data_IF_822371298665
#
_entry.id   IF_822371298665
#
_cell.length_a   1.000
_cell.length_b   1.000
_cell.length_c   1.000
_cell.angle_alpha   90.00
_cell.angle_beta   90.00
_cell.angle_gamma   90.00
#
_symmetry.space_group_name_H-M   'P 1'
#
loop_
_entity.id
_entity.type
_entity.pdbx_description
1 polymer ?
#
# COMPACT_ATOMS: atom_id res chain seq x y z
N UNK A 1 -12.53 11.67 6.89
CA UNK A 1 -11.96 11.43 5.33
C UNK A 1 -10.62 10.55 5.55
N UNK A 2 -10.13 10.32 6.43
CA UNK A 2 -8.76 9.39 6.40
C UNK A 2 -8.82 8.00 6.29
N UNK A 3 -9.97 7.32 7.12
CA UNK A 3 -10.95 5.97 7.10
C UNK A 3 -11.10 5.62 5.34
N UNK A 4 -11.64 6.27 4.66
CA UNK A 4 -11.71 6.04 3.22
C UNK A 4 -10.62 6.13 2.35
N UNK A 5 -9.76 7.29 2.99
CA UNK A 5 -8.58 7.29 1.59
C UNK A 5 -7.72 5.94 2.14
N UNK A 6 -7.67 5.90 3.70
CA UNK A 6 -7.12 4.60 4.20
C UNK A 6 -7.38 3.12 3.04
N UNK A 7 -8.27 3.05 3.54
CA UNK A 7 -8.86 1.95 2.82
C UNK A 7 -8.84 1.82 1.39
N UNK A 8 -8.69 2.94 0.88
CA UNK A 8 -8.52 3.01 -0.79
C UNK A 8 -6.87 2.87 -1.41
N UNK A 9 -6.35 3.28 -0.54
CA UNK A 9 -4.94 2.63 -0.48
C UNK A 9 -4.42 1.38 -0.15
N UNK A 10 -5.04 1.00 0.92
CA UNK A 10 -5.27 -0.40 1.02
C UNK A 10 -5.51 -1.35 -0.36
N UNK A 11 -6.27 -0.72 -0.72
CA UNK A 11 -7.26 -1.53 -2.00
C UNK A 11 -6.55 -1.71 -3.21
N UNK A 12 -5.91 -0.62 -3.04
CA UNK A 12 -4.90 -0.09 -4.62
C UNK A 12 -3.33 -1.58 -4.49
N UNK A 13 -2.80 -1.36 -3.03
CA UNK A 13 -1.57 -1.99 -2.46
C UNK A 13 -2.43 -3.57 -2.55
N UNK A 14 -3.06 -3.91 -2.14
CA UNK A 14 -3.56 -5.30 -2.13
C UNK A 14 -4.13 -5.98 -3.40
N UNK A 15 -4.24 -5.12 -4.42
CA UNK A 15 -4.86 -5.78 -6.00
C UNK A 15 -4.03 -4.99 -6.61
N UNK A 16 -2.79 -4.54 -6.52
CA UNK A 16 -1.49 -4.40 -7.47
C UNK A 16 -0.87 -5.58 -7.66
N UNK A 17 -0.91 -6.48 -8.91
CA UNK A 17 0.24 -7.56 -8.63
C UNK A 17 1.21 -7.21 -8.66
N UNK A 18 2.10 -8.18 -8.40
CA UNK A 18 2.91 -8.48 -7.74
C UNK A 18 4.11 -8.09 -9.27
N UNK A 19 5.00 -7.39 -9.19
CA UNK A 19 5.74 -6.89 -10.30
C UNK A 19 6.39 -7.84 -10.85
N UNK A 20 6.93 -9.04 -10.23
CA UNK A 20 8.28 -10.32 -10.73
C UNK A 20 7.66 -11.67 -9.52
N UNK A 21 8.21 -12.55 -10.32
CA UNK A 21 8.11 -13.44 -9.42
C UNK A 21 8.81 -13.79 -8.20
N UNK A 22 8.02 -13.87 -7.41
CA UNK A 22 9.00 -13.84 -6.16
C UNK A 22 10.16 -15.39 -6.00
N UNK A 23 11.53 -14.89 -6.00
CA UNK A 23 12.38 -15.97 -5.72
C UNK A 23 12.47 -16.27 -4.35
N UNK A 24 11.85 -16.89 -3.05
CA UNK A 24 12.25 -16.76 -2.02
C UNK A 24 13.68 -17.15 -1.31
N UNK A 25 14.24 -17.80 -2.13
CA UNK A 25 15.64 -18.55 -2.02
C UNK A 25 16.79 -17.52 -2.60
N UNK A 26 16.70 -16.46 -3.18
CA UNK A 26 17.07 -15.30 -3.50
C UNK A 26 17.16 -14.25 -2.15
N UNK A 27 15.56 -14.22 -1.43
CA UNK A 27 15.88 -13.06 -0.81
C UNK A 27 16.36 -13.68 0.43
N UNK A 28 16.46 -14.91 1.56
CA UNK A 28 16.98 -15.39 2.56
C UNK A 28 17.63 -16.56 2.21
N UNK A 29 19.41 -16.51 2.49
CA UNK A 29 19.83 -17.78 2.52
C UNK A 29 20.48 -18.27 4.23
N UNK A 30 20.28 -19.09 4.16
CA UNK A 30 20.11 -19.69 5.58
C UNK A 30 20.76 -21.21 5.33
N UNK A 31 22.10 -20.90 6.04
CA UNK A 31 23.40 -21.95 5.90
C UNK A 31 23.09 -22.15 7.42
N UNK A 32 23.16 -23.74 7.47
CA UNK A 32 23.23 -24.68 8.76
C UNK A 32 24.58 -25.03 8.81
N UNK A 33 24.58 -25.51 9.50
CA UNK A 33 25.79 -26.05 10.75
C UNK A 33 25.34 -27.33 11.14
N UNK A 34 25.42 -28.50 10.55
CA UNK A 34 24.30 -29.78 11.45
C UNK A 34 22.68 -29.14 11.63
N UNK A 35 22.43 -29.36 12.72
CA UNK A 35 21.28 -28.45 12.94
C UNK A 35 20.81 -27.42 13.51
N UNK A 36 22.42 -26.94 14.14
CA UNK A 36 22.30 -25.09 13.96
C UNK A 36 22.15 -24.69 12.77
N UNK A 37 21.52 -22.69 13.12
CA UNK A 37 21.83 -22.09 12.23
C UNK A 37 23.55 -21.53 12.12
N UNK A 38 23.38 -21.53 11.50
CA UNK A 38 25.53 -21.10 11.30
C UNK A 38 25.18 -19.62 10.95
N UNK A 39 24.51 -19.07 10.31
CA UNK A 39 24.41 -17.97 9.37
C UNK A 39 22.88 -17.77 8.65
N UNK A 40 22.41 -16.22 8.93
CA UNK A 40 21.56 -16.00 8.21
C UNK A 40 22.02 -14.59 7.10
N UNK A 41 21.86 -14.84 5.67
CA UNK A 41 21.83 -13.70 4.38
C UNK A 41 20.34 -13.40 4.45
N UNK A 42 20.10 -11.81 4.04
CA UNK A 42 19.60 -10.95 3.39
C UNK A 42 19.83 -10.65 2.34
N UNK A 43 19.47 -10.51 1.27
CA UNK A 43 19.34 -10.16 0.01
C UNK A 43 18.94 -8.62 -0.21
N UNK A 44 19.59 -7.77 0.07
CA UNK A 44 18.30 -6.48 0.47
C UNK A 44 18.71 -5.86 -0.57
N UNK A 45 19.48 -6.20 -1.53
CA UNK A 45 19.69 -5.26 -3.28
C UNK A 45 18.70 -5.96 -3.90
N UNK A 46 18.22 -7.26 -3.70
CA UNK A 46 17.09 -8.00 -4.77
C UNK A 46 16.02 -7.51 -3.83
N UNK A 47 15.46 -7.70 -2.99
CA UNK A 47 14.46 -6.84 -2.10
C UNK A 47 14.11 -5.33 -2.24
N UNK A 48 14.95 -4.70 -2.58
CA UNK A 48 14.88 -3.29 -2.77
C UNK A 48 14.35 -2.76 -4.45
N UNK A 49 14.92 -3.99 -5.31
CA UNK A 49 14.71 -3.88 -6.60
C UNK A 49 13.29 -4.26 -6.89
N UNK A 50 12.54 -5.21 -5.93
CA UNK A 50 11.68 -5.55 -5.93
C UNK A 50 10.47 -4.40 -5.14
N UNK A 51 11.01 -3.94 -4.14
CA UNK A 51 10.58 -2.25 -3.76
C UNK A 51 9.97 -1.26 -4.93
N UNK A 52 11.12 -1.35 -5.94
CA UNK A 52 11.41 -0.29 -6.54
C UNK A 52 10.36 -0.13 -8.19
N UNK A 53 10.63 -1.55 -7.94
CA UNK A 53 9.27 -2.08 -9.18
C UNK A 53 7.68 -1.92 -8.98
N UNK A 54 7.44 -2.44 -7.33
CA UNK A 54 6.22 -1.68 -6.97
C UNK A 54 5.77 -0.74 -6.80
N UNK A 55 6.95 0.32 -6.27
CA UNK A 55 6.26 1.65 -6.18
C UNK A 55 5.89 2.40 -7.25
N UNK A 56 6.88 1.60 -8.89
CA UNK A 56 6.82 2.15 -10.13
C UNK A 56 5.10 2.28 -10.26
N UNK A 57 4.93 0.80 -9.94
CA UNK A 57 3.50 0.06 -10.54
C UNK A 57 2.29 0.72 -9.66
N UNK A 58 2.79 1.22 -8.28
CA UNK A 58 1.73 1.94 -7.57
C UNK A 58 1.65 3.27 -8.20
N UNK A 59 2.01 3.96 -8.33
CA UNK A 59 2.54 5.04 -8.76
C UNK A 59 1.95 5.25 -10.48
N UNK A 60 2.12 4.43 -11.20
CA UNK A 60 1.21 4.36 -12.61
C UNK A 60 -0.14 4.50 -12.25
N UNK A 61 -0.50 3.27 -11.27
CA UNK A 61 -1.92 3.40 -10.93
C UNK A 61 -2.58 4.16 -10.34
N UNK A 62 -1.91 4.78 -9.08
CA UNK A 62 -2.71 6.02 -8.80
C UNK A 62 -2.83 7.24 -9.33
N UNK A 63 -1.70 7.61 -10.49
CA UNK A 63 -1.40 8.63 -11.29
C UNK A 63 -2.88 8.34 -12.73
N UNK A 64 -2.97 7.13 -12.89
CA UNK A 64 -4.07 6.28 -13.78
C UNK A 64 -5.27 6.89 -13.60
N UNK A 65 -5.75 6.43 -12.23
CA UNK A 65 -7.05 7.19 -11.80
C UNK A 65 -7.44 8.15 -11.78
N UNK A 66 -6.18 9.66 -10.93
CA UNK A 66 -6.38 10.36 -10.92
C UNK A 66 -6.72 11.03 -12.36
N UNK A 67 -6.07 10.61 -12.83
CA UNK A 67 -6.05 11.67 -14.40
C UNK A 67 -7.23 10.91 -15.26
N UNK A 68 -7.97 10.04 -14.72
CA UNK A 68 -9.37 9.37 -15.68
C UNK A 68 -8.25 8.47 -16.63
N UNK A 69 -7.24 8.02 -16.87
CA UNK A 69 -7.12 7.11 -17.94
C UNK A 69 -6.71 5.96 -17.40
N UNK A 70 -7.12 5.58 -16.23
CA UNK A 70 -7.66 3.78 -16.01
C UNK A 70 -8.32 3.66 -16.56
N UNK A 71 -7.71 2.26 -16.97
CA UNK A 71 -8.80 1.18 -18.00
C UNK A 71 -8.40 -0.18 -17.47
N UNK A 72 -9.88 -0.75 -17.24
CA UNK A 72 -10.28 -1.90 -16.14
C UNK A 72 -9.56 -3.00 -17.62
N UNK A 73 -9.09 -4.30 -17.04
CA UNK A 73 -8.57 -5.57 -17.98
C UNK A 73 -9.50 -6.41 -17.76
N UNK A 74 -10.46 -6.21 -16.69
CA UNK A 74 -11.08 -7.10 -16.29
C UNK A 74 -12.44 -6.94 -15.51
N UNK A 75 -13.78 -7.47 -15.21
CA UNK A 75 -14.94 -6.98 -14.71
C UNK A 75 -14.51 -7.70 -12.73
N UNK A 76 -13.51 -7.84 -12.32
CA UNK A 76 -13.37 -7.91 -11.11
C UNK A 76 -14.07 -6.58 -10.07
N UNK A 77 -13.96 -6.87 -9.14
CA UNK A 77 -14.99 -5.93 -8.28
C UNK A 77 -14.13 -4.83 -8.02
N UNK A 78 -12.49 -5.11 -7.73
CA UNK A 78 -11.55 -3.57 -7.68
C UNK A 78 -11.87 -3.13 -9.00
N UNK A 79 -11.52 -3.73 -9.86
CA UNK A 79 -10.90 -3.33 -10.91
C UNK A 79 -12.30 -2.29 -11.38
N UNK A 80 -13.59 -2.33 -11.54
CA UNK A 80 -14.64 -2.11 -11.41
C UNK A 80 -14.39 -0.52 -10.89
N UNK A 81 -14.56 -0.55 -9.59
CA UNK A 81 -14.01 0.10 -8.52
C UNK A 81 -12.93 1.55 -9.04
N UNK A 82 -11.68 0.95 -9.13
CA UNK A 82 -10.74 1.60 -10.18
C UNK A 82 -11.40 2.65 -10.92
N UNK A 83 -11.75 1.76 -12.04
CA UNK A 83 -12.66 2.71 -13.72
C UNK A 83 -13.62 3.58 -12.97
N UNK A 84 -14.64 3.12 -12.01
CA UNK A 84 -15.41 4.20 -11.22
C UNK A 84 -14.33 5.14 -10.72
N UNK A 85 -13.91 5.65 -10.20
CA UNK A 85 -12.93 6.26 -9.51
C UNK A 85 -11.94 7.35 -10.14
N UNK A 86 -11.80 6.13 -11.28
CA UNK A 86 -11.20 7.26 -12.93
C UNK A 86 -11.67 7.87 -13.58
N UNK A 87 -13.29 7.30 -14.22
CA UNK A 87 -14.14 8.17 -14.42
C UNK A 87 -14.80 9.33 -14.05
N UNK A 88 -14.62 9.65 -12.43
CA UNK A 88 -14.57 10.42 -12.04
C UNK A 88 -13.76 11.63 -11.58
N UNK A 89 -12.81 11.69 -12.27
CA UNK A 89 -11.10 12.24 -11.98
C UNK A 89 -10.67 11.64 -10.76
N UNK A 90 -10.31 11.18 -10.23
CA UNK A 90 -10.08 10.50 -8.72
C UNK A 90 -10.75 10.29 -7.37
N UNK A 91 -12.21 10.44 -7.88
CA UNK A 91 -13.06 10.30 -6.87
C UNK A 91 -13.18 9.21 -5.95
N UNK A 92 -12.56 9.02 -4.55
CA UNK A 92 -12.47 7.94 -3.85
C UNK A 92 -13.86 7.57 -3.26
N UNK A 93 -14.36 9.12 -2.60
CA UNK A 93 -15.69 8.56 -2.06
C UNK A 93 -16.63 9.80 -1.86
N UNK A 94 -18.01 9.46 -1.60
CA UNK A 94 -18.70 10.87 -1.56
C UNK A 94 -19.29 10.74 -0.02
N UNK A 95 -18.67 11.63 0.85
CA UNK A 95 -19.06 11.39 2.28
C UNK A 95 -20.46 12.95 2.69
N UNK A 96 -21.03 12.81 3.65
CA UNK A 96 -21.72 14.11 3.76
C UNK A 96 -21.01 14.75 4.65
N UNK A 97 -21.56 16.77 4.57
CA UNK A 97 -20.07 17.36 5.10
C UNK A 97 -20.06 17.30 6.80
N UNK A 98 -21.39 17.07 7.17
CA UNK A 98 -21.45 16.78 8.61
C UNK A 98 -20.22 15.40 9.24
N UNK A 99 -19.58 14.90 8.18
CA UNK A 99 -18.42 13.63 8.53
C UNK A 99 -17.42 14.64 8.42
N UNK A 100 -17.27 16.16 8.52
CA UNK A 100 -15.69 16.28 8.47
C UNK A 100 -16.18 17.45 9.64
N UNK A 101 -16.73 17.84 10.61
CA UNK A 101 -17.37 17.79 11.85
C UNK A 101 -16.55 16.57 12.93
N UNK A 102 -16.25 17.03 14.10
CA UNK A 102 -15.98 16.39 14.80
C UNK A 102 -16.79 15.31 16.00
N UNK A 103 -17.67 15.84 15.46
CA UNK A 103 -19.64 15.77 16.35
C UNK A 103 -19.90 14.35 15.97
N UNK A 104 -20.04 13.13 16.38
CA UNK A 104 -20.51 11.67 15.61
C UNK A 104 -22.16 12.44 15.30
N UNK A 105 -22.95 12.92 15.60
CA UNK A 105 -24.09 13.07 15.90
C UNK A 105 -24.35 13.82 14.46
N UNK A 106 -23.35 14.47 13.74
CA UNK A 106 -23.59 15.06 12.84
C UNK A 106 -22.67 14.89 11.69
N UNK A 107 -22.07 13.18 11.51
CA UNK A 107 -21.36 12.75 10.86
C UNK A 107 -21.71 12.06 9.34
N UNK A 108 -23.62 12.14 9.80
CA UNK A 108 -24.23 11.47 8.87
C UNK A 108 -25.32 12.90 7.72
N UNK A 109 -25.17 13.74 8.34
CA UNK A 109 -25.86 15.02 7.95
C UNK A 109 -25.47 16.17 6.67
N UNK A 110 -25.87 16.12 6.37
CA UNK A 110 -26.16 17.41 4.70
C UNK A 110 -25.15 16.96 3.59
N UNK A 111 -25.13 18.02 2.73
CA UNK A 111 -25.00 17.74 1.11
C UNK A 111 -23.76 16.52 1.30
N UNK A 112 -23.73 15.63 0.22
CA UNK A 112 -22.85 15.11 0.25
C UNK A 112 -21.44 15.83 -0.52
N UNK A 113 -20.32 15.28 0.01
CA UNK A 113 -19.14 16.16 -0.90
C UNK A 113 -18.04 15.18 -1.81
N UNK A 114 -17.96 15.60 -2.38
CA UNK A 114 -16.67 14.34 -3.53
C UNK A 114 -15.01 14.33 -2.68
N UNK A 115 -14.74 13.45 -2.20
CA UNK A 115 -13.31 13.15 -1.36
C UNK A 115 -12.51 12.49 -2.60
N UNK A 116 -11.54 13.21 -3.32
CA UNK A 116 -10.23 13.52 -4.61
C UNK A 116 -9.15 13.28 -3.85
N UNK A 117 -8.82 13.42 -4.42
CA UNK A 117 -6.40 13.11 -4.40
C UNK A 117 -6.45 13.79 -5.01
N UNK A 118 -5.02 13.99 -5.02
CA UNK A 118 -3.58 14.39 -6.11
C UNK A 118 -2.62 14.06 -5.57
N UNK A 119 -2.01 13.13 -6.49
CA UNK A 119 -0.58 12.52 -6.24
C UNK A 119 0.40 13.41 -5.94
N UNK A 120 0.83 13.54 -4.87
CA UNK A 120 2.00 14.82 -4.81
C UNK A 120 3.29 14.20 -4.34
N UNK A 121 3.71 13.31 -5.61
CA UNK A 121 4.87 12.22 -5.98
C UNK A 121 5.93 11.83 -4.98
N UNK A 122 5.03 11.24 -3.87
CA UNK A 122 6.04 10.76 -2.82
C UNK A 122 5.47 9.27 -2.40
N UNK A 123 5.24 8.37 -3.37
CA UNK A 123 5.47 6.51 -2.76
C UNK A 123 6.78 6.37 -2.44
N UNK A 124 7.33 6.22 -1.82
CA UNK A 124 8.45 5.70 -1.36
C UNK A 124 8.37 4.31 -0.73
N UNK A 125 9.69 3.47 -1.00
CA UNK A 125 9.97 2.02 0.02
C UNK A 125 11.06 1.75 0.64
N UNK A 126 10.75 1.05 1.54
CA UNK A 126 11.92 0.53 2.35
C UNK A 126 11.87 -0.78 2.41
N UNK A 127 12.70 -1.46 2.57
CA UNK A 127 13.12 -3.07 3.20
C UNK A 127 13.13 -3.24 4.85
N UNK A 128 12.80 -3.88 5.14
CA UNK A 128 12.87 -4.06 6.89
C UNK A 128 12.56 -5.36 6.90
N UNK A 129 14.21 -5.67 7.68
CA UNK A 129 14.44 -7.29 8.09
C UNK A 129 14.42 -7.51 9.11
N UNK A 130 13.38 -8.36 10.04
CA UNK A 130 12.89 -8.64 11.28
C UNK A 130 13.97 -10.59 11.64
N UNK A 131 14.66 -10.56 12.47
CA UNK A 131 14.52 -12.02 12.92
C UNK A 131 14.41 -12.18 14.89
N UNK A 132 13.22 -12.98 14.68
CA UNK A 132 13.21 -13.14 16.49
C UNK A 132 13.12 -14.79 16.93
N UNK A 133 14.10 -14.65 17.97
CA UNK A 133 14.30 -16.71 18.28
C UNK A 133 12.99 -16.52 18.76
N UNK A 134 12.31 -17.67 18.91
CA UNK A 134 11.40 -18.57 18.92
C UNK A 134 11.97 -19.72 20.19
N UNK A 135 12.07 -19.65 21.67
CA UNK A 135 12.44 -20.92 22.53
C UNK A 135 13.72 -21.13 22.04
N UNK A 136 14.34 -22.23 22.52
CA UNK A 136 15.69 -22.81 22.30
C UNK A 136 16.42 -22.99 20.94
N UNK A 137 15.42 -23.60 20.12
CA UNK A 137 15.79 -24.15 18.67
C UNK A 137 14.99 -23.40 17.43
N UNK A 138 14.42 -22.45 17.78
CA UNK A 138 13.51 -21.64 16.37
C UNK A 138 13.82 -20.29 16.43
N UNK A 139 13.95 -19.93 14.75
CA UNK A 139 14.49 -18.75 14.81
C UNK A 139 13.43 -18.16 13.56
N UNK A 140 12.40 -16.91 13.73
CA UNK A 140 11.35 -16.69 12.67
C UNK A 140 12.45 -15.66 12.39
N UNK A 141 12.74 -15.46 10.81
CA UNK A 141 13.09 -14.82 10.44
C UNK A 141 12.18 -14.33 8.88
N UNK A 142 11.88 -12.47 8.79
CA UNK A 142 10.84 -11.77 8.08
C UNK A 142 11.74 -11.10 7.30
N UNK A 143 10.98 -10.51 6.15
CA UNK A 143 11.88 -9.71 5.45
C UNK A 143 10.09 -9.22 4.95
N UNK A 144 10.29 -7.43 5.04
CA UNK A 144 9.03 -6.94 4.68
C UNK A 144 9.59 -5.27 3.68
N UNK A 145 8.74 -5.16 2.99
CA UNK A 145 8.76 -3.98 2.13
C UNK A 145 7.53 -2.65 3.10
N UNK A 146 8.52 -1.69 3.38
CA UNK A 146 7.03 -0.93 3.90
C UNK A 146 6.92 0.19 2.84
N UNK A 147 6.20 0.46 2.44
CA UNK A 147 5.56 1.11 1.35
C UNK A 147 4.98 2.78 2.52
N UNK A 148 5.57 3.79 1.89
CA UNK A 148 5.02 5.06 2.53
C UNK A 148 4.25 6.01 1.13
N UNK A 149 3.42 6.22 1.65
CA UNK A 149 2.30 6.90 0.89
C UNK A 149 1.90 8.13 1.19
N UNK A 150 1.82 8.97 0.76
CA UNK A 150 2.12 10.48 1.02
C UNK A 150 1.10 11.00 -0.23
N UNK A 151 -0.31 11.94 -0.04
CA UNK A 151 -0.67 12.65 -0.53
C UNK A 151 -1.67 13.33 -0.36
N UNK A 152 -1.67 14.61 -1.52
CA UNK A 152 -2.76 15.49 -1.08
C UNK A 152 -4.47 15.12 -1.32
N UNK A 153 -5.26 15.30 -0.07
CA UNK A 153 -6.55 14.71 -0.50
C UNK A 153 -7.39 16.70 -0.36
N UNK A 154 -8.08 16.19 -1.61
CA UNK A 154 -8.79 17.67 -1.83
C UNK A 154 -9.93 17.74 -1.09
N UNK A 155 -10.36 18.65 -0.36
CA UNK A 155 -12.09 18.92 0.36
C UNK A 155 -12.59 20.33 -0.30
N UNK A 156 -13.65 20.56 -0.49
CA UNK A 156 -14.16 22.05 -1.37
C UNK A 156 -13.89 23.20 -0.36
N UNK A 157 -13.32 22.90 1.08
CA UNK A 157 -12.80 23.80 1.85
C UNK A 157 -11.28 23.92 2.36
N UNK A 158 -10.95 22.87 2.19
CA UNK A 158 -9.69 22.96 2.33
C UNK A 158 -8.54 21.31 2.07
N UNK A 159 -7.82 21.62 1.76
CA UNK A 159 -6.59 20.56 1.67
C UNK A 159 -6.06 19.77 2.58
N UNK A 160 -6.25 18.74 2.88
CA UNK A 160 -5.00 18.07 3.84
C UNK A 160 -4.09 16.75 3.51
N UNK A 161 -3.06 16.96 4.16
CA UNK A 161 -2.28 15.72 3.77
C UNK A 161 -2.14 14.48 4.32
N UNK A 162 -2.21 13.66 3.54
CA UNK A 162 -2.09 12.51 3.92
C UNK A 162 -1.02 11.51 3.84
N UNK A 163 -0.38 10.93 5.19
CA UNK A 163 0.57 10.19 4.85
C UNK A 163 0.96 9.07 5.76
N UNK A 164 0.74 8.03 5.24
CA UNK A 164 1.02 6.21 5.87
C UNK A 164 1.65 5.47 5.61
N UNK A 165 2.29 4.32 6.24
CA UNK A 165 3.38 3.69 6.34
C UNK A 165 2.28 2.00 5.69
N UNK A 166 2.57 1.22 5.02
CA UNK A 166 2.07 -0.16 4.56
C UNK A 166 3.01 -0.77 4.94
N UNK A 167 2.54 -2.39 5.49
CA UNK A 167 3.76 -3.51 5.79
C UNK A 167 3.16 -3.90 4.58
N UNK A 168 4.38 -4.43 3.41
CA UNK A 168 3.89 -5.86 2.67
C UNK A 168 5.08 -6.99 2.70
N UNK A 169 4.83 -7.83 3.45
CA UNK A 169 5.32 -9.12 3.63
C UNK A 169 5.99 -10.10 2.04
N UNK A 170 7.58 -9.64 2.36
CA UNK A 170 8.05 -10.89 1.16
C UNK A 170 7.91 -11.72 1.42
N UNK A 171 8.49 -12.72 2.83
CA UNK A 171 8.93 -13.68 3.21
C UNK A 171 8.74 -13.77 4.33
N UNK A 172 8.44 -15.40 5.17
CA UNK A 172 8.31 -15.45 6.67
C UNK A 172 8.80 -16.60 6.44
N UNK A 173 10.01 -17.37 6.74
CA UNK A 173 10.04 -18.58 7.28
C UNK A 173 11.18 -18.85 9.30
N UNK A 174 10.81 -19.81 9.61
CA UNK A 174 10.38 -20.22 11.06
C UNK A 174 11.48 -21.73 10.78
#
# INVERSE_FOLDING_TARGET
ADKEINRFCQMVINNTPFPVTLDHQELIKINRNGDEIATINFNTSYASSIGAKMVNKLDELFVAIEEGTYKKTDNSFYQRRFQKMSDEGGVIASIPIGALTQNPFLAGVGPKIKLKYETISAITCSVEKDVKSYGVNHVMVSLKLVIKIKMMVLLPFYNEEFNKDYDYPLVMEI
#
